data_IF_712118583588
#
_entry.id   IF_712118583588
#
_cell.length_a   1.000
_cell.length_b   1.000
_cell.length_c   1.000
_cell.angle_alpha   90.00
_cell.angle_beta   90.00
_cell.angle_gamma   90.00
#
_symmetry.space_group_name_H-M   'P 1'
#
loop_
_entity.id
_entity.type
_entity.pdbx_description
1 polymer ?
#
# COMPACT_ATOMS: atom_id res chain seq x y z
N UNK A 1 11.99 -24.69 -2.83
CA UNK A 1 10.69 -22.68 -2.23
C UNK A 1 10.35 -22.01 -3.19
N UNK A 2 9.54 -21.96 -3.58
CA UNK A 2 9.14 -20.84 -4.91
C UNK A 2 10.11 -19.74 -4.77
N UNK A 3 10.47 -18.78 -4.99
CA UNK A 3 10.73 -17.58 -4.95
C UNK A 3 9.50 -16.80 -4.94
N UNK A 4 8.95 -16.06 -4.34
CA UNK A 4 8.10 -15.08 -3.52
C UNK A 4 8.58 -13.79 -4.82
N UNK A 5 7.13 -12.84 -5.34
CA UNK A 5 7.38 -12.32 -6.41
C UNK A 5 6.92 -10.78 -5.82
N UNK A 6 7.38 -9.47 -5.67
CA UNK A 6 6.87 -8.35 -5.31
C UNK A 6 6.54 -7.26 -6.43
N UNK A 7 5.89 -6.67 -6.80
CA UNK A 7 6.01 -5.95 -7.16
C UNK A 7 5.81 -4.44 -6.72
N UNK A 8 6.58 -3.40 -6.94
CA UNK A 8 6.86 -2.25 -6.64
C UNK A 8 6.39 -1.26 -8.08
N UNK A 9 5.15 -0.45 -7.48
CA UNK A 9 4.98 0.45 -8.23
C UNK A 9 5.17 1.79 -7.53
N UNK A 10 5.94 2.93 -8.19
CA UNK A 10 6.50 4.38 -8.10
C UNK A 10 7.40 5.10 -9.13
N UNK A 11 6.69 5.98 -9.43
CA UNK A 11 7.68 7.12 -10.10
C UNK A 11 9.02 7.21 -10.01
N UNK A 12 9.28 7.24 -9.02
CA UNK A 12 10.83 7.79 -8.60
C UNK A 12 11.84 6.07 -9.00
N UNK A 13 12.98 6.36 -9.62
CA UNK A 13 13.40 5.36 -10.01
C UNK A 13 14.23 4.77 -8.96
N UNK A 14 14.79 5.86 -7.99
CA UNK A 14 15.59 5.85 -6.67
C UNK A 14 15.16 4.83 -5.51
N UNK A 15 13.87 5.31 -5.71
CA UNK A 15 12.81 4.34 -5.12
C UNK A 15 13.16 2.90 -5.18
N UNK A 16 12.86 2.77 -6.42
CA UNK A 16 12.54 1.29 -6.96
C UNK A 16 14.38 0.68 -7.12
N UNK A 17 15.28 1.41 -7.30
CA UNK A 17 16.36 0.40 -7.07
C UNK A 17 16.60 0.46 -5.73
N UNK A 18 16.75 1.36 -4.66
CA UNK A 18 16.44 0.80 -3.43
C UNK A 18 15.83 -0.73 -3.22
N UNK A 19 14.52 -0.39 -2.94
CA UNK A 19 13.48 -1.71 -2.78
C UNK A 19 14.22 -2.72 -3.47
N UNK A 20 14.67 -2.44 -4.69
CA UNK A 20 15.04 -3.99 -5.79
C UNK A 20 16.25 -4.63 -4.84
N UNK A 21 17.09 -3.24 -4.53
CA UNK A 21 18.63 -3.93 -3.89
C UNK A 21 18.35 -4.51 -2.54
N UNK A 22 17.41 -3.64 -1.23
CA UNK A 22 17.18 -4.71 -0.32
C UNK A 22 16.27 -5.95 -0.43
N UNK A 23 15.38 -6.33 -1.43
CA UNK A 23 14.39 -7.32 -1.56
C UNK A 23 15.30 -8.71 -2.20
N UNK A 24 15.92 -8.13 -3.54
CA UNK A 24 17.04 -9.02 -4.17
C UNK A 24 17.90 -9.69 -2.85
N UNK A 25 18.34 -9.06 -2.14
CA UNK A 25 19.60 -9.59 -1.05
C UNK A 25 18.71 -10.86 -0.39
N UNK A 26 17.16 -10.54 -0.02
CA UNK A 26 16.09 -11.17 0.88
C UNK A 26 15.97 -12.41 0.29
N UNK A 27 16.05 -12.54 -1.12
CA UNK A 27 16.08 -13.69 -2.18
C UNK A 27 14.33 -13.41 -3.33
N UNK A 28 13.86 -12.45 -2.91
CA UNK A 28 12.38 -12.19 -3.51
C UNK A 28 13.05 -11.47 -4.74
N UNK A 29 11.85 -11.85 -5.86
CA UNK A 29 11.87 -11.31 -7.16
C UNK A 29 11.28 -10.45 -7.03
N UNK A 30 12.11 -9.23 -7.73
CA UNK A 30 11.02 -7.86 -7.72
C UNK A 30 11.06 -7.66 -9.00
N UNK A 31 9.60 -7.28 -9.50
CA UNK A 31 9.07 -6.45 -10.92
C UNK A 31 8.69 -5.06 -10.70
N UNK A 32 8.57 -4.28 -11.14
CA UNK A 32 8.77 -2.73 -11.19
C UNK A 32 7.68 -1.90 -12.65
N UNK A 33 6.96 -1.19 -11.87
CA UNK A 33 6.29 -0.12 -13.28
C UNK A 33 6.81 0.81 -12.32
N UNK A 34 6.32 1.99 -13.23
CA UNK A 34 6.61 3.50 -12.89
C UNK A 34 5.28 4.36 -12.88
N UNK A 35 4.15 3.83 -13.23
CA UNK A 35 2.95 4.26 -13.14
C UNK A 35 1.68 2.73 -13.34
N UNK A 36 0.36 3.92 -12.92
CA UNK A 36 -0.72 2.88 -12.56
C UNK A 36 -1.11 1.71 -13.95
N UNK A 37 -1.47 2.37 -15.10
CA UNK A 37 -1.26 1.36 -16.57
C UNK A 37 0.05 0.35 -16.17
N UNK A 38 0.84 0.83 -16.27
CA UNK A 38 2.15 -0.20 -16.50
C UNK A 38 2.10 -1.64 -15.67
N UNK A 39 2.12 -0.86 -14.27
CA UNK A 39 1.73 -1.68 -12.67
C UNK A 39 0.61 -2.89 -12.82
N UNK A 40 -0.76 -2.28 -13.75
CA UNK A 40 -1.68 -3.10 -13.64
C UNK A 40 -1.50 -4.00 -14.76
N UNK A 41 -0.90 -3.82 -15.85
CA UNK A 41 -0.37 -4.57 -16.84
C UNK A 41 0.57 -5.97 -16.32
N UNK A 42 1.50 -5.29 -15.59
CA UNK A 42 2.62 -5.78 -15.11
C UNK A 42 2.20 -7.00 -13.93
N UNK A 43 1.36 -6.84 -13.32
CA UNK A 43 0.39 -7.66 -12.62
C UNK A 43 -0.44 -8.88 -13.06
N UNK A 44 -0.77 -8.56 -14.02
CA UNK A 44 -1.66 -9.41 -14.62
C UNK A 44 -0.61 -10.26 -15.17
N UNK A 45 0.25 -9.65 -16.05
CA UNK A 45 1.06 -10.96 -16.29
C UNK A 45 2.43 -11.79 -15.99
N UNK A 46 2.57 -11.40 -14.57
CA UNK A 46 3.99 -12.19 -13.73
C UNK A 46 3.07 -12.61 -12.27
N UNK A 47 1.82 -12.10 -11.88
CA UNK A 47 0.83 -12.35 -11.09
C UNK A 47 1.96 -12.35 -9.52
N UNK A 48 2.49 -11.26 -9.13
CA UNK A 48 3.07 -11.24 -8.42
C UNK A 48 2.34 -11.82 -6.82
N UNK A 49 2.97 -11.91 -6.00
CA UNK A 49 2.88 -12.53 -4.44
C UNK A 49 2.18 -11.25 -3.32
N UNK A 50 2.37 -10.29 -3.57
CA UNK A 50 2.29 -9.21 -2.93
C UNK A 50 2.80 -7.39 -4.18
N UNK A 51 1.87 -6.12 -3.59
CA UNK A 51 2.41 -5.25 -4.37
C UNK A 51 2.73 -4.31 -3.35
N UNK A 52 3.73 -3.18 -3.63
CA UNK A 52 4.44 -1.86 -2.27
C UNK A 52 3.95 -1.42 -3.96
N UNK A 53 2.77 -0.33 -3.37
CA UNK A 53 2.60 0.72 -3.82
C UNK A 53 3.14 2.42 -3.19
N UNK A 54 3.44 3.24 -4.07
CA UNK A 54 3.30 4.76 -3.73
C UNK A 54 2.02 5.38 -3.63
N UNK A 55 1.92 6.35 -2.75
CA UNK A 55 0.93 6.18 -2.47
C UNK A 55 0.36 7.93 -3.66
N UNK A 56 1.82 8.10 -4.03
CA UNK A 56 1.58 9.84 -4.53
C UNK A 56 2.30 9.48 -5.81
N UNK A 57 2.16 9.72 -7.12
CA UNK A 57 2.70 9.07 -8.41
C UNK A 57 2.48 10.24 -9.11
N UNK A 58 2.61 10.58 -10.56
CA UNK A 58 2.56 11.11 -11.44
C UNK A 58 1.42 12.15 -11.23
N UNK A 59 0.56 11.56 -10.75
CA UNK A 59 -0.67 12.14 -10.60
C UNK A 59 -0.94 11.97 -9.09
N UNK A 60 -1.51 12.69 -8.65
CA UNK A 60 -1.46 12.63 -6.86
C UNK A 60 -2.66 11.36 -6.21
N UNK A 61 -3.48 10.72 -7.39
CA UNK A 61 -4.19 9.32 -6.83
C UNK A 61 -3.71 8.11 -7.14
N UNK A 62 -2.85 7.64 -8.04
CA UNK A 62 -2.72 6.72 -9.07
C UNK A 62 -1.94 5.78 -8.32
N UNK A 63 -1.92 5.67 -7.14
CA UNK A 63 -1.13 4.67 -6.11
C UNK A 63 -2.54 3.94 -5.32
N UNK A 64 -3.40 5.13 -4.66
CA UNK A 64 -4.72 4.43 -4.77
C UNK A 64 -5.66 3.78 -5.78
N UNK A 65 -5.71 4.65 -6.78
CA UNK A 65 -6.62 4.04 -7.77
C UNK A 65 -6.20 2.37 -8.50
N UNK A 66 -4.71 2.06 -8.31
CA UNK A 66 -3.96 0.84 -8.23
C UNK A 66 -4.85 -0.11 -7.02
N UNK A 67 -4.52 0.51 -5.96
CA UNK A 67 -4.99 -0.07 -5.17
C UNK A 67 -6.52 -0.57 -5.09
N UNK A 68 -7.01 0.25 -5.12
CA UNK A 68 -8.56 0.12 -5.70
C UNK A 68 -8.73 -1.38 -6.82
N UNK A 69 -8.31 -0.64 -7.78
CA UNK A 69 -8.75 -1.76 -8.68
C UNK A 69 -8.22 -3.20 -8.34
N UNK A 70 -6.83 -3.26 -7.66
CA UNK A 70 -6.78 -4.33 -7.36
C UNK A 70 -7.86 -5.12 -6.16
N UNK A 71 -7.79 -4.46 -5.28
CA UNK A 71 -9.14 -5.09 -4.40
C UNK A 71 -10.31 -5.43 -4.96
N UNK A 72 -11.06 -4.54 -6.23
CA UNK A 72 -11.77 -4.78 -6.69
C UNK A 72 -11.83 -5.86 -7.73
N UNK A 73 -10.74 -6.26 -7.93
CA UNK A 73 -10.32 -7.40 -9.01
C UNK A 73 -10.27 -8.69 -8.26
N UNK A 74 -11.27 -9.75 -8.61
CA UNK A 74 -10.70 -11.25 -7.98
C UNK A 74 -9.32 -11.71 -8.19
N UNK A 75 -8.49 -11.76 -9.21
CA UNK A 75 -7.27 -12.54 -8.99
C UNK A 75 -6.53 -11.98 -7.87
N UNK A 76 -6.57 -10.62 -7.67
CA UNK A 76 -5.82 -9.46 -6.41
C UNK A 76 -6.31 -9.56 -5.54
N UNK A 77 -7.55 -9.57 -5.21
CA UNK A 77 -8.39 -9.53 -3.56
C UNK A 77 -7.90 -10.05 -2.73
N UNK A 78 -7.13 -10.90 -2.55
CA UNK A 78 -6.19 -11.16 -1.76
C UNK A 78 -4.78 -11.05 -1.70
N UNK A 79 -3.92 -10.40 -2.48
CA UNK A 79 -2.53 -9.65 -2.48
C UNK A 79 -2.83 -8.78 -1.57
N UNK A 80 -1.62 -8.99 -1.02
CA UNK A 80 -1.42 -8.05 0.31
C UNK A 80 -0.91 -6.57 -0.30
N UNK A 81 -1.35 -5.47 -0.27
CA UNK A 81 -0.67 -4.00 -0.64
C UNK A 81 -0.55 -3.20 0.23
N UNK A 82 1.11 -3.25 0.40
CA UNK A 82 1.83 -2.38 0.99
C UNK A 82 2.24 -1.31 0.83
N UNK A 83 1.66 0.08 1.00
CA UNK A 83 1.74 1.23 0.62
C UNK A 83 2.72 2.14 1.34
N UNK A 84 3.52 3.05 0.58
CA UNK A 84 4.62 3.32 0.79
C UNK A 84 4.09 5.23 0.76
N UNK A 85 4.72 5.95 1.65
CA UNK A 85 4.24 6.90 1.70
C UNK A 85 5.08 7.92 2.51
N UNK A 86 5.07 9.46 2.01
CA UNK A 86 5.84 10.71 2.80
C UNK A 86 4.99 11.20 3.43
N UNK A 87 3.59 11.05 3.60
CA UNK A 87 2.56 11.45 4.24
C UNK A 87 2.90 11.16 5.82
N UNK A 88 2.12 11.64 6.44
CA UNK A 88 1.98 11.32 8.40
C UNK A 88 0.78 10.50 7.98
N UNK A 89 1.14 8.97 8.95
CA UNK A 89 0.38 8.02 9.14
C UNK A 89 -0.32 8.42 10.43
N UNK A 90 -1.55 8.78 10.69
CA UNK A 90 -2.87 9.19 11.82
C UNK A 90 -2.56 7.25 12.53
N UNK A 91 -2.58 7.46 13.75
CA UNK A 91 -2.86 6.59 14.53
C UNK A 91 -3.32 6.88 15.35
N UNK A 92 -4.08 4.86 15.98
CA UNK A 92 -5.57 4.59 16.57
C UNK A 92 -5.23 3.98 17.07
N UNK A 93 -5.96 3.56 18.35
CA UNK A 93 -5.96 2.18 19.46
C UNK A 93 -7.59 2.04 19.16
N UNK A 94 -8.26 2.27 18.49
CA UNK A 94 -10.06 1.64 18.34
C UNK A 94 -9.41 0.62 17.13
N UNK A 95 -10.67 -0.05 17.01
CA UNK A 95 -10.50 -1.06 16.19
C UNK A 95 -10.88 -0.82 14.82
N UNK A 96 -11.52 0.28 14.65
CA UNK A 96 -12.20 0.51 13.63
C UNK A 96 -11.40 1.57 12.91
N UNK A 97 -10.58 1.32 12.08
CA UNK A 97 -9.78 2.35 11.68
C UNK A 97 -10.77 3.26 10.39
N UNK A 98 -11.94 2.84 10.11
CA UNK A 98 -12.61 3.55 8.80
C UNK A 98 -13.26 4.69 9.93
N UNK A 99 -14.30 4.33 11.61
CA UNK A 99 -14.12 5.38 11.83
C UNK A 99 -13.72 6.21 12.56
N UNK A 100 -12.55 6.15 12.52
CA UNK A 100 -11.50 6.73 13.18
C UNK A 100 -11.19 7.62 12.02
N UNK A 101 -10.85 7.76 10.87
CA UNK A 101 -10.98 8.45 9.94
C UNK A 101 -12.27 9.20 9.59
N UNK A 102 -13.33 8.92 9.67
CA UNK A 102 -14.40 9.98 10.09
C UNK A 102 -14.53 11.05 11.34
N UNK A 103 -13.79 10.06 11.79
CA UNK A 103 -13.53 11.16 13.28
C UNK A 103 -12.60 12.33 13.35
N UNK A 104 -11.13 12.03 12.25
CA UNK A 104 -10.40 12.90 12.25
C UNK A 104 -10.99 13.89 10.80
N UNK A 105 -12.14 13.37 10.10
CA UNK A 105 -12.44 14.57 8.96
C UNK A 105 -13.28 15.52 9.64
N UNK A 106 -13.78 14.96 10.99
CA UNK A 106 -14.46 16.16 11.81
C UNK A 106 -13.11 17.08 11.93
N UNK A 107 -12.14 16.88 12.63
CA UNK A 107 -11.21 18.05 12.71
C UNK A 107 -10.84 18.99 12.08
N UNK A 108 -10.74 20.38 12.53
CA UNK A 108 -10.72 21.25 11.15
C UNK A 108 -9.06 21.25 10.52
N UNK A 109 -8.13 20.69 11.05
CA UNK A 109 -6.90 20.44 10.64
C UNK A 109 -6.69 19.39 9.85
N UNK A 110 -7.69 18.43 9.67
CA UNK A 110 -8.12 17.31 9.10
C UNK A 110 -8.94 17.46 7.86
N UNK A 111 -9.90 18.19 7.67
CA UNK A 111 -11.40 18.19 7.20
C UNK A 111 -11.13 19.04 5.56
N UNK A 112 -10.17 18.83 5.42
CA UNK A 112 -9.93 19.65 4.01
C UNK A 112 -8.77 19.04 3.40
N UNK A 113 -7.91 18.22 3.74
CA UNK A 113 -7.05 17.02 3.20
C UNK A 113 -7.62 16.25 2.51
N UNK A 114 -7.23 15.99 0.90
CA UNK A 114 -7.58 14.90 0.22
C UNK A 114 -7.23 13.90 0.72
N UNK A 115 -6.25 13.72 1.41
CA UNK A 115 -6.04 12.05 1.70
C UNK A 115 -5.80 12.06 3.23
N UNK A 116 -6.13 11.20 3.78
CA UNK A 116 -6.09 10.63 5.25
C UNK A 116 -5.42 8.59 5.21
N UNK A 117 -4.71 8.97 5.78
CA UNK A 117 -4.15 7.37 5.88
C UNK A 117 -4.00 6.95 7.33
N UNK A 118 -4.94 5.82 7.78
CA UNK A 118 -5.00 5.94 9.44
C UNK A 118 -4.53 4.15 9.62
N UNK A 119 -3.51 4.17 10.66
CA UNK A 119 -3.18 2.71 11.29
C UNK A 119 -3.97 2.92 12.98
N UNK A 120 -4.05 1.19 13.05
CA UNK A 120 -4.65 1.23 14.25
C UNK A 120 -3.24 0.31 14.60
N UNK A 121 -2.72 0.94 15.72
CA UNK A 121 -1.45 -0.07 16.15
C UNK A 121 -1.25 -1.21 17.10
N UNK A 122 -2.80 -1.54 17.12
CA UNK A 122 -2.60 -2.70 17.76
C UNK A 122 -2.77 -3.68 16.96
N UNK A 123 -3.91 -3.56 15.95
CA UNK A 123 -4.12 -5.15 15.57
C UNK A 123 -3.50 -4.86 13.88
N UNK A 124 -2.86 -3.36 13.44
CA UNK A 124 -2.27 -3.09 12.12
C UNK A 124 -2.88 -3.08 10.82
N UNK A 125 -4.37 -3.09 11.50
CA UNK A 125 -5.53 -2.84 10.56
C UNK A 125 -5.02 -1.35 9.93
N UNK A 126 -5.26 -1.37 8.72
CA UNK A 126 -4.95 0.23 8.13
C UNK A 126 -6.19 0.66 6.64
N UNK A 127 -5.93 1.86 6.49
CA UNK A 127 -6.85 2.00 5.17
C UNK A 127 -6.66 3.80 5.15
N UNK A 128 -7.37 3.70 3.74
CA UNK A 128 -7.08 4.93 3.03
C UNK A 128 -8.42 6.27 3.05
N UNK A 129 -8.65 7.43 3.69
CA UNK A 129 -10.05 7.58 3.44
C UNK A 129 -9.59 9.20 2.37
N UNK A 130 -9.80 9.46 1.13
CA UNK A 130 -9.55 10.32 0.05
C UNK A 130 -10.42 10.74 -0.25
N UNK A 131 -10.20 11.62 -0.31
CA UNK A 131 -11.37 12.78 -1.13
C UNK A 131 -11.65 12.82 -2.15
N UNK A 132 -12.61 12.88 -3.50
CA UNK A 132 -13.22 12.81 -4.82
C UNK A 132 -13.49 14.50 -5.25
N UNK A 133 -12.86 15.09 -5.96
CA UNK A 133 -13.25 16.23 -6.31
C UNK A 133 -14.54 17.21 -6.29
N UNK A 134 -15.50 15.76 -6.35
CA UNK A 134 -16.97 16.33 -6.48
C UNK A 134 -17.77 15.06 -5.72
N UNK A 135 -17.20 13.93 -4.93
CA UNK A 135 -17.76 13.22 -4.48
C UNK A 135 -17.75 12.72 -2.77
N UNK A 136 -18.49 12.39 -2.17
CA UNK A 136 -18.17 11.64 -0.78
C UNK A 136 -16.43 11.19 -0.60
N UNK A 137 -16.04 11.09 0.24
CA UNK A 137 -14.93 10.34 0.75
C UNK A 137 -14.56 8.60 0.25
N UNK A 138 -14.11 8.34 -0.78
CA UNK A 138 -13.78 6.77 -0.56
C UNK A 138 -12.75 6.27 0.67
N UNK A 139 -12.94 5.04 0.96
CA UNK A 139 -12.20 4.02 2.42
C UNK A 139 -11.72 3.26 1.72
N UNK A 140 -10.62 3.06 1.25
CA UNK A 140 -9.89 1.99 0.65
C UNK A 140 -9.50 1.32 2.39
N UNK A 141 -9.39 0.09 2.18
CA UNK A 141 -8.51 -1.09 3.22
C UNK A 141 -7.11 -1.51 2.58
N UNK A 142 -6.22 -1.30 3.29
CA UNK A 142 -4.94 -1.53 3.06
C UNK A 142 -4.12 -2.95 3.80
N UNK A 143 -3.50 -3.36 3.36
CA UNK A 143 -2.53 -4.13 4.73
C UNK A 143 -1.93 -3.69 4.90
N UNK A 144 -0.80 -2.26 5.19
CA UNK A 144 0.29 -1.23 5.66
C UNK A 144 0.75 -0.83 4.60
N UNK A 145 1.31 0.51 5.89
CA UNK A 145 2.05 1.59 5.30
C UNK A 145 3.23 1.61 5.73
N UNK A 146 4.25 1.91 4.84
CA UNK A 146 5.83 1.93 4.73
C UNK A 146 6.40 3.63 4.50
N UNK A 147 6.83 4.25 5.64
CA UNK A 147 6.65 5.93 5.60
C UNK A 147 8.38 5.97 4.46
N UNK A 148 8.61 6.76 3.79
CA UNK A 148 9.78 7.18 3.50
C UNK A 148 10.38 7.82 4.37
N UNK A 149 11.96 7.41 3.91
CA UNK A 149 12.58 6.94 3.42
C UNK A 149 12.55 5.39 4.15
N UNK A 150 12.79 4.82 2.80
CA UNK A 150 12.72 3.29 3.08
C UNK A 150 13.89 3.01 3.65
N UNK A 151 14.18 1.75 4.40
CA UNK A 151 15.52 1.12 4.83
C UNK A 151 15.16 -0.18 5.27
N UNK A 152 16.30 -0.91 4.91
CA UNK A 152 15.76 -2.40 5.43
C UNK A 152 15.25 -2.90 6.29
N UNK A 153 15.90 -2.37 8.08
CA UNK A 153 15.46 -2.71 8.80
C UNK A 153 13.67 -2.92 9.10
N UNK A 154 12.71 -1.60 8.28
CA UNK A 154 11.54 -1.78 7.85
C UNK A 154 11.04 -2.42 6.97
N UNK A 155 11.52 -2.76 6.06
CA UNK A 155 10.97 -2.76 4.86
C UNK A 155 10.68 -4.31 4.65
N UNK A 156 11.77 -5.55 5.30
CA UNK A 156 11.69 -6.58 5.28
C UNK A 156 11.30 -7.28 6.18
N UNK A 157 11.33 -6.63 7.23
CA UNK A 157 10.19 -7.69 8.71
C UNK A 157 8.81 -7.11 7.87
N UNK A 158 8.51 -5.78 7.54
CA UNK A 158 6.94 -5.26 6.63
C UNK A 158 6.38 -6.36 5.27
N UNK A 159 7.76 -6.64 4.46
CA UNK A 159 6.98 -8.03 3.66
C UNK A 159 6.68 -8.89 4.25
N UNK A 160 8.07 -9.77 5.24
CA UNK A 160 7.89 -10.60 5.53
C UNK A 160 6.17 -11.48 6.20
N UNK A 161 5.85 -10.46 7.21
CA UNK A 161 5.01 -10.00 7.97
C UNK A 161 3.57 -10.36 7.02
N UNK A 162 3.60 -9.37 5.99
CA UNK A 162 2.26 -9.74 4.83
C UNK A 162 2.59 -10.60 4.43
N UNK A 163 3.44 -11.27 3.36
CA UNK A 163 3.63 -12.59 2.94
C UNK A 163 2.98 -13.81 3.86
N UNK A 164 3.25 -13.81 5.20
CA UNK A 164 3.18 -14.58 5.60
C UNK A 164 1.81 -14.75 6.41
N UNK A 165 1.05 -13.57 6.84
CA UNK A 165 -0.44 -13.64 6.85
C UNK A 165 -1.05 -13.81 5.50
N UNK A 166 -0.80 -13.65 4.39
CA UNK A 166 -1.61 -14.34 3.39
C UNK A 166 -1.28 -15.58 3.10
N UNK A 167 -0.07 -16.34 3.53
CA UNK A 167 0.03 -17.99 3.07
C UNK A 167 -1.24 -18.05 4.84
N UNK A 168 -1.12 -17.78 5.97
CA UNK A 168 -2.09 -18.56 6.72
C UNK A 168 -3.86 -18.42 6.09
N UNK A 169 -3.75 -17.52 5.68
CA UNK A 169 -5.06 -17.22 5.23
C UNK A 169 -5.36 -18.04 4.20
N UNK A 170 -4.51 -18.73 3.36
CA UNK A 170 -4.88 -19.58 2.43
C UNK A 170 -4.79 -21.22 2.59
N UNK A 171 -4.68 -21.18 4.18
CA UNK A 171 -5.03 -22.06 4.99
C UNK A 171 -6.00 -22.47 5.57
#
# INVERSE_FOLDING_TARGET
>A
METKKILIVDDDIDIITVVRAILSKEGYTVISASDKIEGFKLAYKEKPDMAILDVMMTTQYEGFELAKEFSENPEFKNMPVLMMTSIDVLTTTKPSVQEMAREFRQDPNYRELDVLLVRDVITGKAGVDYRTENGPSIWLPVDGFLRKPVDGKKLVPAVEQLLEAKHLKAH
#
